data_IF_170759594644
#
_entry.id   IF_170759594644
#
_cell.length_a   1.000
_cell.length_b   1.000
_cell.length_c   1.000
_cell.angle_alpha   90.00
_cell.angle_beta   90.00
_cell.angle_gamma   90.00
#
_symmetry.space_group_name_H-M   'P 1'
#
loop_
_entity.id
_entity.type
_entity.pdbx_description
1 polymer ?
#
# COMPACT_ATOMS: atom_id res chain seq x y z
N UNK A 1 -5.82 -0.75 7.08
CA UNK A 1 -6.07 0.01 4.96
C UNK A 1 -6.23 -1.68 4.89
N UNK A 2 -7.28 -1.38 3.66
CA UNK A 2 -7.46 -3.02 2.36
C UNK A 2 -6.76 -2.25 1.43
N UNK A 3 -6.03 -2.79 0.97
CA UNK A 3 -6.06 -2.86 -0.64
C UNK A 3 -6.07 -3.63 -1.69
N UNK A 4 -7.17 -3.42 -2.88
CA UNK A 4 -7.67 -4.17 -3.67
C UNK A 4 -6.86 -3.89 -4.86
N UNK A 5 -6.82 -4.81 -5.74
CA UNK A 5 -6.62 -4.63 -7.30
C UNK A 5 -7.41 -4.90 -8.12
N UNK A 6 -8.04 -3.69 -8.86
CA UNK A 6 -9.08 -4.21 -10.13
C UNK A 6 -7.99 -4.26 -11.70
N UNK A 7 -8.96 -4.99 -11.99
CA UNK A 7 -7.73 -5.44 -13.50
C UNK A 7 -8.21 -4.48 -14.40
N UNK A 8 -8.79 -3.32 -14.38
CA UNK A 8 -9.01 -1.87 -15.16
C UNK A 8 -9.74 -1.02 -14.33
N UNK A 9 -9.63 0.50 -14.92
CA UNK A 9 -9.90 1.41 -14.01
C UNK A 9 -11.46 1.36 -14.07
N UNK A 10 -12.39 1.00 -14.91
CA UNK A 10 -13.81 0.38 -15.08
C UNK A 10 -14.04 -0.16 -13.83
N UNK A 11 -12.88 -1.45 -13.34
CA UNK A 11 -13.58 -2.11 -12.23
C UNK A 11 -13.35 -1.85 -10.98
N UNK A 12 -12.25 -0.45 -11.45
CA UNK A 12 -11.71 0.28 -9.76
C UNK A 12 -13.44 1.00 -9.36
N UNK A 13 -14.19 1.57 -9.97
CA UNK A 13 -15.12 2.40 -10.29
C UNK A 13 -16.23 1.74 -9.36
N UNK A 14 -16.11 0.08 -10.39
CA UNK A 14 -17.64 -0.47 -10.14
C UNK A 14 -17.37 -1.20 -8.38
N UNK A 15 -16.28 -2.06 -8.21
CA UNK A 15 -15.81 -2.46 -7.15
C UNK A 15 -15.94 -1.08 -6.08
N UNK A 16 -16.20 0.39 -6.09
CA UNK A 16 -15.68 1.00 -5.39
C UNK A 16 -17.75 1.44 -4.95
N UNK A 17 -18.31 1.01 -6.37
CA UNK A 17 -19.75 1.90 -5.82
C UNK A 17 -20.40 0.29 -5.69
N UNK A 18 -20.02 -1.09 -5.42
CA UNK A 18 -20.49 -2.54 -5.00
C UNK A 18 -20.17 -2.22 -3.17
N UNK A 19 -18.78 -1.58 -3.04
CA UNK A 19 -18.87 -1.46 -1.65
C UNK A 19 -19.66 -0.66 -0.82
N UNK A 20 -19.98 0.45 -1.45
CA UNK A 20 -20.66 1.51 -1.37
C UNK A 20 -22.19 1.15 -0.78
N UNK A 21 -22.66 0.41 -1.74
CA UNK A 21 -23.75 0.03 -1.65
C UNK A 21 -24.37 -1.51 -0.27
N UNK A 22 -23.20 -2.04 -0.17
CA UNK A 22 -23.04 -3.03 0.39
C UNK A 22 -22.90 -2.32 1.38
N UNK A 23 -22.41 -1.59 2.29
CA UNK A 23 -22.09 -1.20 3.32
C UNK A 23 -23.36 -0.85 3.68
N UNK A 24 -24.20 0.06 2.73
CA UNK A 24 -25.61 0.85 3.52
C UNK A 24 -26.07 -0.15 3.50
N UNK A 25 -26.77 -1.45 2.85
CA UNK A 25 -27.19 -2.68 2.78
C UNK A 25 -26.80 -3.40 4.23
N UNK A 26 -26.05 -3.46 4.60
CA UNK A 26 -25.43 -4.08 6.26
C UNK A 26 -25.50 -2.41 7.05
N UNK A 27 -26.47 -1.49 6.74
CA UNK A 27 -27.04 -0.55 7.85
C UNK A 27 -25.82 0.68 7.90
N UNK A 28 -24.71 0.41 7.44
CA UNK A 28 -23.46 1.47 7.77
C UNK A 28 -23.14 2.16 6.94
N UNK A 29 -22.96 3.70 7.65
CA UNK A 29 -22.88 4.97 6.79
C UNK A 29 -22.05 5.25 5.84
N UNK A 30 -22.19 6.10 4.78
CA UNK A 30 -21.50 5.84 3.41
C UNK A 30 -20.06 6.79 4.19
N UNK A 31 -19.07 6.90 2.93
CA UNK A 31 -17.68 6.47 3.98
C UNK A 31 -17.27 8.51 3.89
N UNK A 32 -16.72 8.41 4.89
CA UNK A 32 -16.26 10.07 5.26
C UNK A 32 -16.07 10.87 4.00
N UNK A 33 -14.83 10.10 3.45
CA UNK A 33 -14.31 10.87 1.91
C UNK A 33 -14.37 9.91 0.63
N UNK A 34 -14.53 10.23 -0.49
CA UNK A 34 -14.15 9.23 -1.45
C UNK A 34 -13.25 10.21 -2.18
N UNK A 35 -12.34 10.22 -3.13
CA UNK A 35 -11.74 10.49 -3.89
C UNK A 35 -11.22 9.14 -5.12
N UNK A 36 -10.72 9.80 -6.11
CA UNK A 36 -10.77 9.65 -7.64
C UNK A 36 -9.91 9.99 -8.04
N UNK A 37 -8.66 9.16 -8.54
CA UNK A 37 -7.60 10.19 -9.65
C UNK A 37 -8.59 10.49 -10.79
N UNK A 38 -8.00 11.25 -11.35
CA UNK A 38 -8.66 11.47 -12.93
C UNK A 38 -8.78 10.29 -13.75
N UNK A 39 -7.77 10.10 -14.08
CA UNK A 39 -7.76 8.50 -15.07
C UNK A 39 -8.50 7.14 -14.74
N UNK A 40 -8.82 7.32 -13.26
CA UNK A 40 -9.51 6.19 -12.57
C UNK A 40 -8.59 5.29 -12.02
N UNK A 41 -7.32 5.23 -12.27
CA UNK A 41 -6.45 4.27 -11.80
C UNK A 41 -6.12 4.25 -10.28
N UNK A 42 -6.56 5.33 -9.63
CA UNK A 42 -6.63 5.13 -8.33
C UNK A 42 -7.42 5.48 -7.29
N UNK A 43 -8.52 4.80 -6.34
CA UNK A 43 -9.62 5.21 -5.64
C UNK A 43 -9.43 5.19 -4.18
N UNK A 44 -9.90 5.79 -3.38
CA UNK A 44 -9.95 5.68 -2.34
C UNK A 44 -11.56 6.12 -1.33
N UNK A 45 -11.64 5.11 -0.81
CA UNK A 45 -12.90 5.01 0.48
C UNK A 45 -12.10 5.05 1.57
N UNK A 46 -12.30 6.47 2.70
CA UNK A 46 -12.44 6.46 4.22
C UNK A 46 -13.80 6.19 5.07
N UNK A 47 -13.05 5.20 5.81
CA UNK A 47 -14.30 5.22 7.05
C UNK A 47 -13.91 5.63 8.17
N UNK A 48 -13.33 6.26 8.15
CA UNK A 48 -12.22 6.59 9.52
C UNK A 48 -11.98 5.36 10.13
N UNK A 49 -12.34 4.61 10.90
CA UNK A 49 -11.69 2.75 11.40
C UNK A 49 -11.20 2.44 10.39
N UNK A 50 -11.33 2.47 9.14
CA UNK A 50 -10.93 1.79 7.70
C UNK A 50 -10.84 2.74 6.20
N UNK A 51 -9.56 2.13 6.11
CA UNK A 51 -9.42 3.09 4.49
C UNK A 51 -8.93 2.29 3.66
N UNK A 52 -9.41 2.58 2.62
CA UNK A 52 -9.76 1.12 1.14
C UNK A 52 -8.95 1.98 0.16
N UNK A 53 -8.09 1.48 -0.40
CA UNK A 53 -7.25 2.16 -1.45
C UNK A 53 -7.62 0.71 -2.52
N UNK A 54 -8.15 1.03 -4.03
CA UNK A 54 -8.57 0.09 -4.93
C UNK A 54 -7.87 0.86 -5.85
N UNK A 55 -6.19 -0.02 -6.62
CA UNK A 55 -5.76 0.60 -7.60
C UNK A 55 -5.89 -0.85 -9.19
N UNK A 56 -5.63 -0.20 -10.22
CA UNK A 56 -4.96 -0.97 -11.31
C UNK A 56 -3.60 -1.59 -10.78
N UNK A 57 -2.98 -2.38 -11.51
CA UNK A 57 -1.76 -3.27 -11.03
C UNK A 57 -0.85 -2.08 -11.73
N UNK A 58 -0.95 -1.54 -12.72
CA UNK A 58 0.25 0.01 -12.70
C UNK A 58 0.27 0.76 -11.63
N UNK A 59 -0.89 1.06 -11.45
CA UNK A 59 -1.20 2.12 -9.90
C UNK A 59 -0.18 1.72 -8.78
N UNK A 60 -0.54 0.44 -8.55
CA UNK A 60 0.15 -0.25 -7.34
C UNK A 60 1.56 -0.53 -7.39
N UNK A 61 1.97 -0.73 -8.19
CA UNK A 61 3.24 -0.75 -8.53
C UNK A 61 3.69 0.27 -8.25
N UNK A 62 3.46 1.59 -8.82
CA UNK A 62 4.02 2.82 -9.24
C UNK A 62 3.94 3.50 -7.67
N UNK A 63 2.67 3.39 -6.75
CA UNK A 63 2.37 3.84 -5.31
C UNK A 63 3.13 3.00 -4.46
N UNK A 64 3.71 1.27 -4.26
CA UNK A 64 3.83 0.74 -3.42
C UNK A 64 3.58 0.62 -1.96
N UNK A 65 2.31 1.35 -1.84
CA UNK A 65 1.97 1.73 -0.28
C UNK A 65 2.59 -0.08 0.25
N UNK A 66 2.37 -0.67 0.31
CA UNK A 66 3.19 -2.04 0.69
C UNK A 66 4.29 -2.07 1.27
N UNK A 67 5.66 -1.35 0.88
CA UNK A 67 6.54 -0.78 1.13
C UNK A 67 6.71 -0.07 2.12
N UNK A 68 5.78 1.42 2.15
CA UNK A 68 5.80 2.33 3.32
C UNK A 68 5.09 1.65 4.77
N UNK A 69 4.51 0.37 4.63
CA UNK A 69 3.75 -0.30 5.93
C UNK A 69 4.49 -1.87 5.31
N UNK A 70 5.23 -1.70 4.98
CA UNK A 70 5.77 -3.62 5.23
C UNK A 70 6.65 -3.81 6.66
N UNK A 71 5.89 -2.93 7.51
CA UNK A 71 6.56 -3.62 9.35
C UNK A 71 5.28 -3.49 9.97
N UNK A 72 4.30 -3.61 9.26
CA UNK A 72 2.62 -3.67 9.79
C UNK A 72 2.42 -5.37 9.41
N UNK A 73 1.69 -6.27 10.47
CA UNK A 73 1.46 -7.58 10.15
C UNK A 73 0.34 -7.63 8.98
N UNK A 74 0.01 -8.38 7.46
CA UNK A 74 -0.83 -8.18 6.74
C UNK A 74 -0.91 -9.61 6.32
N UNK A 75 -2.88 -9.34 6.63
CA UNK A 75 -3.40 -10.52 6.03
C UNK A 75 -3.74 -10.05 4.40
N UNK A 76 -4.38 -11.61 3.76
CA UNK A 76 -4.52 -11.82 2.53
C UNK A 76 -5.78 -12.42 2.73
N UNK A 77 -6.75 -12.26 2.48
CA UNK A 77 -8.34 -12.16 2.04
C UNK A 77 -8.66 -13.29 0.70
N UNK A 78 -8.84 -14.57 1.23
CA UNK A 78 -8.69 -15.61 0.04
C UNK A 78 -10.67 -15.51 -0.32
N UNK A 79 -10.99 -15.84 -1.18
CA UNK A 79 -12.47 -16.08 -1.74
C UNK A 79 -13.04 -16.88 -0.92
N UNK A 80 -12.28 -17.96 0.20
CA UNK A 80 -12.90 -18.96 1.60
C UNK A 80 -13.53 -17.47 2.65
N UNK A 81 -13.19 -15.91 2.31
CA UNK A 81 -13.37 -15.13 3.36
C UNK A 81 -12.08 -15.29 4.60
N UNK A 82 -11.57 -16.19 4.53
CA UNK A 82 -10.49 -16.95 5.55
C UNK A 82 -9.06 -15.79 4.99
N UNK A 83 -8.58 -15.06 6.61
CA UNK A 83 -7.51 -14.43 6.35
C UNK A 83 -6.30 -15.25 6.04
N UNK A 84 -5.12 -15.08 5.42
CA UNK A 84 -4.35 -16.03 5.18
C UNK A 84 -3.18 -14.93 6.15
N UNK A 85 -2.36 -14.79 6.99
CA UNK A 85 -1.10 -14.15 7.08
C UNK A 85 -0.24 -14.08 5.49
N UNK A 86 0.54 -13.13 5.62
CA UNK A 86 1.47 -12.64 4.35
C UNK A 86 2.69 -12.66 4.87
N UNK A 87 3.43 -13.70 4.77
CA UNK A 87 4.89 -13.67 4.92
C UNK A 87 5.45 -12.08 4.67
N UNK A 88 5.94 -11.42 5.94
CA UNK A 88 6.90 -10.46 6.37
C UNK A 88 8.31 -10.39 4.80
N UNK A 89 7.96 -9.72 3.96
CA UNK A 89 8.93 -9.30 3.12
C UNK A 89 10.02 -8.43 3.71
N UNK A 90 10.87 -9.05 4.28
CA UNK A 90 11.81 -8.05 5.03
C UNK A 90 12.51 -6.85 4.12
N UNK A 91 11.68 -5.81 4.26
CA UNK A 91 12.87 -4.65 3.57
C UNK A 91 14.45 -4.52 3.45
N UNK A 92 14.95 -5.02 2.77
CA UNK A 92 16.43 -4.66 2.54
C UNK A 92 16.74 -3.33 3.46
N UNK A 93 17.32 -3.41 4.59
CA UNK A 93 17.78 -2.12 5.06
C UNK A 93 18.85 -1.62 4.42
N UNK A 94 19.11 -1.16 3.57
CA UNK A 94 20.58 -0.54 3.32
C UNK A 94 20.96 0.54 4.42
N UNK A 95 22.14 0.43 4.60
CA UNK A 95 22.95 0.97 6.06
C UNK A 95 23.73 1.67 5.28
N UNK A 96 23.88 2.52 4.45
CA UNK A 96 24.99 3.52 3.98
C UNK A 96 26.46 3.58 4.92
N UNK A 97 27.32 2.49 4.97
CA UNK A 97 28.38 2.57 5.88
C UNK A 97 29.25 3.72 5.45
N UNK A 98 29.06 4.74 5.67
CA UNK A 98 30.42 5.83 5.70
C UNK A 98 31.67 5.49 6.43
N UNK A 99 32.53 4.94 5.45
CA UNK A 99 33.66 4.63 5.39
C UNK A 99 34.60 5.87 6.01
N UNK A 100 34.79 6.16 6.96
CA UNK A 100 35.87 7.48 7.59
C UNK A 100 37.28 6.93 7.31
N UNK A 101 37.67 7.23 5.93
CA UNK A 101 39.29 7.00 5.52
C UNK A 101 40.27 7.59 6.49
N UNK A 102 41.01 7.46 7.50
CA UNK A 102 41.85 7.51 8.43
C UNK A 102 43.34 7.45 7.59
N UNK A 103 43.78 7.68 6.79
CA UNK A 103 45.12 7.29 6.64
C UNK A 103 46.06 8.16 6.70
N UNK A 104 46.82 7.29 7.78
CA UNK A 104 48.18 8.16 8.19
C UNK A 104 49.37 8.77 7.75
N UNK A 105 49.78 9.93 8.72
CA UNK A 105 50.79 10.65 8.81
C UNK A 105 52.25 9.40 7.81
N UNK A 106 52.42 9.67 6.56
CA UNK A 106 54.03 9.49 5.93
C UNK A 106 54.55 10.61 6.09
N UNK A 107 56.14 10.34 6.99
CA UNK A 107 57.61 10.68 6.50
C UNK A 107 58.31 9.45 6.22
N UNK A 108 59.33 9.89 5.45
CA UNK A 108 60.60 10.61 6.16
C UNK A 108 61.27 10.89 5.32
N UNK A 109 62.08 11.71 5.66
CA UNK A 109 63.14 12.78 5.45
C UNK A 109 63.71 12.41 4.01
N UNK A 110 64.56 13.92 3.22
CA UNK A 110 65.98 14.33 2.80
C UNK A 110 66.91 15.59 2.98
#
# INVERSE_FOLDING_TARGET
FVICTAANTRQTKAISDHIVEQMKDLGYHKPRRREQDIDGAWLLLDYVDVVLHVFTPEAREFYRLESLWGQVPQEKITDSGVAEPVAATAGETHVQQDAADTSEVSSPAH
#
